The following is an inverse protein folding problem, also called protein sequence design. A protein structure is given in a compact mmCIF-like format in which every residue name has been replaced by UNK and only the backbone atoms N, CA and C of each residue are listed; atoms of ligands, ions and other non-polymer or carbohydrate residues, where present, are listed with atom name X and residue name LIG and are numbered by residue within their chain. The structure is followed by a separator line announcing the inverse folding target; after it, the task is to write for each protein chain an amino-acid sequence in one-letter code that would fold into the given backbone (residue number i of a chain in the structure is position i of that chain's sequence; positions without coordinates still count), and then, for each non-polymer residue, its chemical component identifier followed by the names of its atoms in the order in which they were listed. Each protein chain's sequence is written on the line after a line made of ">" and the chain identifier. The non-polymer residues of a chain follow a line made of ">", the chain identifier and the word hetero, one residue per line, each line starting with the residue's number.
data_IF_911748554568
#
_entry.id   IF_911748554568
#
_cell.length_a   1.000
_cell.length_b   1.000
_cell.length_c   1.000
_cell.angle_alpha   90.00
_cell.angle_beta   90.00
_cell.angle_gamma   90.00
#
_symmetry.space_group_name_H-M   'P 1'
#
loop_
_entity.id
_entity.type
_entity.pdbx_description
1 polymer ?
#
# COMPACT_ATOMS: atom_id res chain seq x y z
N UNK A 1 -15.56 -13.89 -12.61
CA UNK A 1 -14.92 -13.60 -11.46
C UNK A 1 -14.27 -12.67 -11.03
N UNK A 2 -14.21 -12.29 -9.74
CA UNK A 2 -14.17 -10.95 -9.09
C UNK A 2 -12.72 -11.29 -9.18
N UNK A 3 -11.84 -10.23 -9.02
CA UNK A 3 -10.36 -9.95 -8.81
C UNK A 3 -10.14 -10.21 -7.44
N UNK A 4 -9.50 -11.57 -7.20
CA UNK A 4 -8.99 -11.55 -5.69
C UNK A 4 -7.59 -10.39 -5.35
N UNK A 5 -7.41 -9.66 -6.05
CA UNK A 5 -6.22 -9.03 -6.26
C UNK A 5 -6.32 -7.66 -5.82
N UNK A 6 -5.99 -6.94 -4.48
CA UNK A 6 -6.26 -5.09 -4.58
C UNK A 6 -5.47 -4.52 -4.64
N UNK A 7 -5.18 -3.02 -4.87
CA UNK A 7 -4.18 -2.47 -5.23
C UNK A 7 -4.49 -1.26 -4.56
N UNK A 8 -3.64 -1.17 -3.08
CA UNK A 8 -4.02 0.19 -2.67
C UNK A 8 -2.63 1.06 -2.99
N UNK A 9 -3.23 2.69 -2.89
CA UNK A 9 -2.18 3.55 -3.49
C UNK A 9 -3.03 5.08 -3.30
N UNK A 10 -2.57 5.76 -4.46
CA UNK A 10 -3.01 6.82 -4.50
C UNK A 10 -2.98 6.99 -6.30
N UNK A 11 -4.24 8.18 -6.81
CA UNK A 11 -4.14 8.25 -8.22
C UNK A 11 -3.08 9.06 -9.06
N UNK A 12 -2.69 9.54 -8.50
CA UNK A 12 -0.95 10.60 -8.80
C UNK A 12 0.05 10.03 -8.88
N UNK A 13 0.52 8.96 -8.14
CA UNK A 13 1.75 8.24 -8.56
C UNK A 13 2.43 7.25 -9.07
N UNK A 14 3.35 8.16 -9.61
CA UNK A 14 3.94 7.36 -10.38
C UNK A 14 4.48 6.01 -10.43
N UNK A 15 4.12 5.37 -9.15
CA UNK A 15 4.83 4.00 -8.93
C UNK A 15 3.75 3.44 -9.13
N UNK A 16 2.94 3.73 -8.39
CA UNK A 16 1.37 2.83 -8.60
C UNK A 16 1.31 3.28 -9.94
N UNK A 17 1.17 3.70 -10.86
CA UNK A 17 0.72 3.85 -12.16
C UNK A 17 1.66 3.24 -13.02
N UNK A 18 2.77 2.50 -12.44
CA UNK A 18 3.82 1.72 -13.08
C UNK A 18 3.18 0.47 -12.64
N UNK A 19 2.77 -0.04 -11.75
CA UNK A 19 2.21 -1.13 -10.39
C UNK A 19 0.95 -1.78 -11.85
N UNK A 20 0.34 -0.63 -11.68
CA UNK A 20 -0.94 -0.65 -12.73
C UNK A 20 -1.04 -1.30 -13.76
N UNK A 21 0.06 -0.73 -15.01
CA UNK A 21 0.11 -0.51 -16.24
C UNK A 21 0.77 -2.00 -16.15
N UNK A 22 1.99 -2.65 -15.26
CA UNK A 22 2.08 -3.97 -15.65
C UNK A 22 0.85 -4.79 -15.05
N UNK A 23 0.09 -4.64 -14.51
CA UNK A 23 -0.74 -5.66 -14.03
C UNK A 23 -1.51 -5.67 -15.48
N UNK A 24 -2.11 -4.60 -15.86
CA UNK A 24 -3.07 -4.50 -17.08
C UNK A 24 -2.02 -5.27 -18.37
N UNK A 25 -1.16 -5.07 -18.53
CA UNK A 25 -0.02 -5.82 -19.74
C UNK A 25 -0.04 -7.15 -19.88
N UNK A 26 0.06 -7.80 -18.41
CA UNK A 26 -0.38 -8.93 -18.35
C UNK A 26 -1.74 -9.82 -18.26
N UNK A 27 -2.67 -8.89 -18.55
CA UNK A 27 -4.36 -9.35 -18.27
C UNK A 27 -4.56 -9.65 -17.06
N UNK A 28 -4.00 -9.13 -15.84
CA UNK A 28 -4.19 -9.67 -14.64
C UNK A 28 -5.53 -8.62 -13.79
N UNK A 29 -6.23 -9.02 -14.08
CA UNK A 29 -7.24 -8.67 -13.37
C UNK A 29 -7.21 -7.72 -11.79
N UNK A 30 -7.44 -6.55 -11.09
CA UNK A 30 -7.32 -6.34 -10.46
C UNK A 30 -8.33 -5.09 -9.64
N UNK A 31 -8.44 -4.69 -8.53
CA UNK A 31 -9.53 -3.78 -8.07
C UNK A 31 -8.19 -2.61 -7.41
N UNK A 32 -8.26 -1.34 -7.83
CA UNK A 32 -7.53 -0.26 -7.66
C UNK A 32 -8.30 0.60 -6.62
N UNK A 33 -7.63 0.34 -5.21
CA UNK A 33 -8.50 1.53 -4.18
C UNK A 33 -7.73 2.71 -3.96
N UNK A 34 -8.25 3.68 -3.97
CA UNK A 34 -6.97 4.80 -4.16
C UNK A 34 -7.89 5.58 -2.33
N UNK A 35 -6.74 5.46 -1.47
CA UNK A 35 -6.95 5.48 0.16
C UNK A 35 -6.82 6.46 0.86
N UNK A 36 -7.05 7.83 -0.53
CA UNK A 36 -7.02 9.28 -0.28
C UNK A 36 -8.61 9.12 -0.29
N UNK A 37 -9.43 8.38 -1.28
CA UNK A 37 -10.63 8.54 -1.59
C UNK A 37 -11.51 7.57 -0.64
N UNK A 38 -11.27 6.70 -0.22
CA UNK A 38 -11.25 5.45 0.26
C UNK A 38 -10.89 5.04 1.73
N UNK A 39 -10.91 5.84 2.49
CA UNK A 39 -9.40 5.24 3.44
C UNK A 39 -9.54 3.70 3.73
N UNK A 40 -8.24 3.62 4.19
CA UNK A 40 -8.13 1.82 4.76
C UNK A 40 -8.68 1.73 5.92
N UNK A 41 -9.41 0.70 5.95
CA UNK A 41 -10.34 0.11 7.04
C UNK A 41 -9.26 -0.15 7.96
N UNK A 42 -9.30 0.19 9.60
CA UNK A 42 -8.75 -0.62 10.85
C UNK A 42 -8.80 -2.40 10.33
N UNK A 43 -9.82 -2.84 10.27
CA UNK A 43 -9.43 -4.06 10.15
C UNK A 43 -8.38 -4.31 8.74
N UNK A 44 -7.97 -3.37 7.66
CA UNK A 44 -7.54 -3.81 6.56
C UNK A 44 -6.03 -3.44 6.92
N UNK A 45 -5.96 -2.44 8.05
CA UNK A 45 -4.80 -1.81 8.74
C UNK A 45 -4.24 -3.01 9.19
N UNK A 46 -5.12 -4.13 10.29
CA UNK A 46 -4.26 -4.96 11.11
C UNK A 46 -3.80 -5.83 9.68
N UNK A 47 -4.75 -6.46 9.44
CA UNK A 47 -4.42 -7.68 8.67
C UNK A 47 -2.87 -7.06 7.51
N UNK A 48 -2.90 -5.72 7.37
CA UNK A 48 -1.05 -5.00 7.06
C UNK A 48 0.00 -5.54 7.32
N UNK A 49 -0.25 -4.97 9.13
CA UNK A 49 0.45 -4.94 10.03
C UNK A 49 1.09 -6.59 10.29
N UNK A 50 -0.24 -7.93 10.51
CA UNK A 50 -0.13 -8.96 10.53
C UNK A 50 1.33 -9.81 9.45
N UNK A 51 0.95 -9.12 8.22
CA UNK A 51 1.81 -9.75 7.09
C UNK A 51 3.12 -9.08 6.77
N UNK A 52 3.42 -7.78 7.09
CA UNK A 52 4.43 -6.68 7.02
C UNK A 52 4.55 -6.08 8.24
N UNK A 53 6.21 -6.11 8.57
CA UNK A 53 6.65 -5.30 9.20
C UNK A 53 5.80 -3.54 9.34
N UNK A 54 5.42 -3.03 10.35
CA UNK A 54 5.14 -1.35 10.41
C UNK A 54 6.01 -0.29 9.58
N UNK A 55 7.31 -0.98 10.17
CA UNK A 55 8.13 -0.38 9.17
C UNK A 55 8.77 -0.37 7.50
N UNK A 56 8.27 -1.59 7.38
CA UNK A 56 8.33 -1.97 6.03
C UNK A 56 7.01 -0.89 5.16
N UNK A 57 6.01 -1.03 5.83
CA UNK A 57 4.55 -0.05 5.44
C UNK A 57 4.67 0.88 5.26
N UNK A 58 5.40 1.73 6.33
CA UNK A 58 5.65 3.29 6.49
C UNK A 58 6.54 4.07 5.55
N UNK A 59 6.45 4.50 4.88
CA UNK A 59 7.73 5.35 4.28
C UNK A 59 7.84 6.47 4.83
N UNK A 60 9.13 6.16 5.47
CA UNK A 60 9.88 7.13 6.89
C UNK A 60 10.68 8.12 5.40
N UNK A 61 10.18 7.95 4.40
CA UNK A 61 11.15 9.05 3.33
C UNK A 61 10.69 9.88 2.65
N UNK A 62 9.33 10.04 2.76
CA UNK A 62 7.94 10.98 2.58
C UNK A 62 7.75 12.22 3.68
N UNK A 63 7.81 13.36 2.24
CA UNK A 63 7.85 14.81 3.56
C UNK A 63 6.95 14.77 4.94
N UNK A 64 5.74 13.63 4.25
CA UNK A 64 4.57 13.52 5.75
C UNK A 64 5.42 12.94 7.01
N UNK A 65 6.21 12.06 6.97
CA UNK A 65 6.70 11.38 7.76
C UNK A 65 7.76 12.32 8.77
N UNK A 66 8.51 12.83 7.76
CA UNK A 66 9.41 13.96 8.58
C UNK A 66 9.20 14.96 9.01
N UNK A 67 7.38 15.66 8.82
CA UNK A 67 6.99 16.32 9.52
C UNK A 67 6.13 16.21 10.97
N UNK A 68 6.18 15.01 10.94
CA UNK A 68 6.24 14.33 12.01
C UNK A 68 6.75 14.77 13.66
N UNK A 69 5.81 14.96 14.45
CA UNK A 69 6.73 14.84 16.12
C UNK A 69 7.08 13.36 16.52
N UNK A 70 8.45 13.85 17.20
CA UNK A 70 9.15 12.17 17.77
C UNK A 70 8.56 11.25 18.45
N UNK A 71 7.22 12.15 19.04
CA UNK A 71 5.85 11.11 19.66
C UNK A 71 5.25 10.33 18.77
N UNK A 72 4.94 11.04 17.74
CA UNK A 72 3.70 10.54 16.49
C UNK A 72 4.92 9.45 15.84
N UNK A 73 6.29 9.59 15.24
CA UNK A 73 7.54 8.68 14.50
C UNK A 73 7.15 7.47 15.43
N UNK A 74 7.50 7.60 16.88
CA UNK A 74 7.49 6.13 18.11
C UNK A 74 6.21 5.38 18.08
N UNK A 75 5.08 6.16 17.70
CA UNK A 75 3.89 5.31 18.03
C UNK A 75 3.16 5.64 16.68
N UNK A 76 3.28 5.40 15.65
CA UNK A 76 2.80 5.28 14.21
C UNK A 76 1.28 3.99 14.30
N UNK A 77 -0.13 4.46 14.71
CA UNK A 77 -0.89 3.92 14.51
C UNK A 77 -2.07 4.29 13.44
N UNK A 78 -2.98 3.47 13.93
CA UNK A 78 -3.97 3.47 12.99
C UNK A 78 -4.66 5.07 12.41
N UNK A 79 -4.94 5.57 13.56
CA UNK A 79 -5.50 6.86 13.84
C UNK A 79 -4.19 7.90 12.84
N UNK A 80 -3.24 7.58 13.05
CA UNK A 80 -2.10 8.53 12.38
C UNK A 80 -2.29 8.14 10.84
N UNK A 81 -2.69 6.81 10.58
CA UNK A 81 -2.45 6.76 8.85
C UNK A 81 -3.96 7.53 8.19
N UNK A 82 -4.90 7.02 9.14
CA UNK A 82 -6.18 8.11 8.75
C UNK A 82 -5.63 9.51 8.72
N UNK A 83 -5.16 10.19 9.46
CA UNK A 83 -5.19 11.42 9.51
C UNK A 83 -3.77 11.73 8.11
N UNK A 84 -3.03 10.96 8.05
CA UNK A 84 -1.73 11.10 6.61
C UNK A 84 -1.79 9.90 6.07
N UNK A 85 -2.78 9.55 4.95
CA UNK A 85 -2.37 8.62 4.24
C UNK A 85 -1.21 8.19 3.44
N UNK A 86 -0.56 9.24 3.15
CA UNK A 86 0.66 9.19 2.50
C UNK A 86 1.77 8.32 3.51
N UNK A 87 1.64 8.22 4.30
CA UNK A 87 2.49 7.66 5.24
C UNK A 87 2.91 5.96 4.98
N UNK A 88 1.51 5.58 4.22
CA UNK A 88 2.15 4.37 4.03
C UNK A 88 2.71 4.73 2.17
N UNK A 89 3.65 3.22 1.93
CA UNK A 89 4.56 3.26 1.28
C UNK A 89 3.08 2.83 -0.28
N UNK A 90 3.51 3.14 -1.58
CA UNK A 90 2.11 3.08 -2.40
C UNK A 90 3.32 2.31 -3.41
N UNK A 91 3.26 1.28 -4.30
CA UNK A 91 1.67 0.75 -4.06
C UNK A 91 1.71 -0.63 -2.72
N UNK A 92 -0.05 -1.08 -2.23
CA UNK A 92 0.14 -2.11 -1.39
C UNK A 92 -0.61 -3.08 -2.05
N UNK A 93 -0.16 -4.31 -2.41
CA UNK A 93 -0.70 -5.27 -2.73
C UNK A 93 -1.32 -6.44 -2.34
N UNK A 94 -2.24 -6.64 -2.19
CA UNK A 94 -3.07 -7.81 -1.66
C UNK A 94 -3.39 -8.64 -2.52
N UNK A 95 -3.58 -9.65 -2.11
CA UNK A 95 -3.66 -11.08 -2.78
C UNK A 95 -4.14 -12.20 -1.84
N UNK A 96 -5.27 -12.27 -1.69
CA UNK A 96 -5.85 -13.41 -0.70
C UNK A 96 -4.77 -13.20 0.76
N UNK A 97 -4.26 -13.79 1.46
CA UNK A 97 -3.89 -13.43 2.62
C UNK A 97 -2.23 -12.76 2.42
N UNK A 98 -1.76 -12.82 1.24
CA UNK A 98 -0.39 -11.93 0.85
C UNK A 98 -0.47 -10.64 0.61
N UNK A 99 0.93 -9.86 0.94
CA UNK A 99 0.67 -8.74 1.13
C UNK A 99 2.28 -8.09 0.44
N UNK A 100 2.54 -7.72 -0.55
CA UNK A 100 3.43 -7.06 -0.73
C UNK A 100 3.47 -5.36 -0.96
N UNK A 101 4.50 -4.95 -0.52
CA UNK A 101 4.83 -3.26 -0.74
C UNK A 101 5.75 -2.89 -1.53
N UNK A 102 5.07 -1.96 -1.91
CA UNK A 102 6.14 -1.33 -3.54
C UNK A 102 6.24 -1.91 -4.42
N UNK A 103 6.73 -1.36 -6.13
CA UNK A 103 6.50 -2.34 -6.88
C UNK A 103 7.74 -2.48 -7.50
N UNK A 104 8.25 -3.80 -8.03
CA UNK A 104 9.46 -4.15 -8.95
C UNK A 104 8.83 -4.83 -10.08
N UNK A 105 9.36 -5.25 -10.95
CA UNK A 105 8.40 -6.08 -12.14
C UNK A 105 8.79 -7.62 -11.97
N UNK A 106 9.91 -7.93 -11.10
CA UNK A 106 10.53 -9.04 -10.67
C UNK A 106 10.10 -9.30 -9.01
N UNK A 107 9.59 -8.51 -8.28
CA UNK A 107 8.85 -8.79 -7.07
C UNK A 107 7.47 -9.22 -7.40
N UNK A 108 7.47 -8.33 -8.35
CA UNK A 108 5.60 -8.81 -8.80
C UNK A 108 5.04 -10.39 -9.79
N UNK A 109 6.37 -10.37 -10.46
CA UNK A 109 6.44 -11.82 -11.43
C UNK A 109 6.45 -12.89 -10.13
N UNK A 110 7.20 -12.42 -9.03
CA UNK A 110 7.46 -13.43 -8.08
C UNK A 110 6.23 -13.62 -6.87
N UNK A 111 5.50 -13.18 -7.08
CA UNK A 111 4.45 -12.59 -6.05
C UNK A 111 3.05 -13.02 -6.38
N UNK A 112 2.97 -12.86 -8.03
CA UNK A 112 1.72 -13.41 -8.85
C UNK A 112 1.87 -15.03 -9.00
N UNK A 113 2.92 -15.39 -9.23
CA UNK A 113 3.25 -16.80 -9.65
C UNK A 113 2.25 -17.98 -9.06
#
# INVERSE_FOLDING_TARGET
>A
MSSNIKIYGIKNCDTVKKALKYLSSKDIAYEFIDFRINPISKNDFQNMIEKVELEVLINKRSTTYRLLTDSEKDNVNFELILKYPTLIKRPVMVKDSKILVGFSEQKYLDFLR
#
